data_IF_093863802343
#
_entry.id   IF_093863802343
#
_cell.length_a   1.000
_cell.length_b   1.000
_cell.length_c   1.000
_cell.angle_alpha   90.00
_cell.angle_beta   90.00
_cell.angle_gamma   90.00
#
_symmetry.space_group_name_H-M   'P 1'
#
loop_
_entity.id
_entity.type
_entity.pdbx_description
1 polymer ?
#
# COMPACT_ATOMS: atom_id res chain seq x y z
N UNK A 1 -53.35 -12.41 36.76
CA UNK A 1 -51.66 -12.38 36.60
C UNK A 1 -51.44 -12.33 35.05
N UNK A 2 -50.86 -10.71 35.21
CA UNK A 2 -50.72 -10.10 33.93
C UNK A 2 -49.42 -10.57 33.86
N UNK A 3 -48.48 -11.45 33.06
CA UNK A 3 -47.18 -11.64 33.15
C UNK A 3 -47.09 -10.60 31.62
N UNK A 4 -45.69 -9.46 32.00
CA UNK A 4 -45.30 -8.72 30.73
C UNK A 4 -43.98 -10.10 30.50
N UNK A 5 -44.30 -10.22 29.42
CA UNK A 5 -42.93 -10.62 28.64
C UNK A 5 -42.18 -9.58 28.35
N UNK A 6 -41.09 -9.37 28.58
CA UNK A 6 -39.79 -8.00 28.24
C UNK A 6 -39.32 -8.67 27.18
N UNK A 7 -39.08 -8.02 25.71
CA UNK A 7 -38.73 -8.33 24.66
C UNK A 7 -37.44 -7.55 24.84
N UNK A 8 -36.43 -8.49 24.90
CA UNK A 8 -35.07 -7.72 25.20
C UNK A 8 -34.67 -7.78 23.50
N UNK A 9 -34.49 -6.82 23.51
CA UNK A 9 -34.75 -6.62 21.71
C UNK A 9 -32.63 -5.94 21.94
N UNK A 10 -31.53 -7.43 21.13
CA UNK A 10 -30.93 -7.56 21.58
C UNK A 10 -30.04 -6.93 20.11
N UNK A 11 -29.93 -5.46 20.30
CA UNK A 11 -29.58 -4.24 19.35
C UNK A 11 -27.96 -5.24 18.73
N UNK A 12 -27.66 -5.91 17.94
CA UNK A 12 -26.46 -6.47 16.84
C UNK A 12 -26.15 -5.14 16.66
N UNK A 13 -25.09 -4.47 17.33
CA UNK A 13 -24.06 -3.32 16.53
C UNK A 13 -23.58 -3.73 15.77
N UNK A 14 -23.66 -3.46 14.62
CA UNK A 14 -22.43 -3.42 13.28
C UNK A 14 -21.39 -2.19 13.23
N UNK A 15 -20.36 -2.90 14.02
CA UNK A 15 -19.05 -2.09 14.24
C UNK A 15 -18.76 -2.18 12.98
N UNK A 16 -18.99 -1.06 11.92
CA UNK A 16 -18.29 -0.58 10.72
C UNK A 16 -16.88 -0.41 10.90
N UNK A 17 -16.12 -1.42 10.41
CA UNK A 17 -14.57 -1.35 10.24
C UNK A 17 -13.96 -0.55 9.71
N UNK A 18 -13.74 0.69 10.38
CA UNK A 18 -13.03 1.58 9.54
C UNK A 18 -12.31 1.40 8.51
N UNK A 19 -12.81 1.54 6.75
CA UNK A 19 -11.76 1.33 5.55
C UNK A 19 -10.26 1.74 5.81
N UNK A 20 -9.47 0.87 5.47
CA UNK A 20 -7.85 1.29 5.78
C UNK A 20 -7.62 2.55 4.81
N UNK A 21 -6.35 2.95 5.12
CA UNK A 21 -6.06 4.35 4.27
C UNK A 21 -6.07 3.85 2.53
N UNK A 22 -6.51 5.13 1.73
CA UNK A 22 -6.39 4.91 0.43
C UNK A 22 -5.38 5.00 0.05
N UNK A 23 -4.74 3.64 -0.51
CA UNK A 23 -3.17 3.42 -0.27
C UNK A 23 -2.64 4.26 -2.08
N UNK A 24 -3.36 4.37 -2.66
CA UNK A 24 -3.71 4.85 -4.55
C UNK A 24 -3.15 6.39 -4.02
N UNK A 25 -4.31 6.78 -3.43
CA UNK A 25 -3.85 8.37 -2.77
C UNK A 25 -2.83 8.82 -2.25
N UNK A 26 -2.39 7.60 -0.99
CA UNK A 26 -0.90 7.91 -0.82
C UNK A 26 0.16 8.28 -1.46
N UNK A 27 -0.01 6.74 -2.55
CA UNK A 27 0.91 6.85 -3.50
C UNK A 27 1.30 8.40 -4.04
N UNK A 28 0.01 9.05 -4.47
CA UNK A 28 0.08 10.49 -5.53
C UNK A 28 0.32 11.14 -4.03
N UNK A 29 -0.33 10.90 -3.10
CA UNK A 29 0.26 12.48 -1.79
C UNK A 29 2.07 12.27 -1.54
N UNK A 30 2.28 11.04 -1.82
CA UNK A 30 3.91 10.89 -1.14
C UNK A 30 4.76 11.08 -2.99
N UNK A 31 3.85 11.52 -3.40
CA UNK A 31 4.90 11.95 -5.04
C UNK A 31 5.38 10.38 -5.78
N UNK A 32 5.16 9.70 -5.44
CA UNK A 32 5.45 8.33 -6.48
C UNK A 32 4.68 7.85 -7.96
N UNK A 33 3.65 8.71 -8.12
CA UNK A 33 3.14 8.89 -9.38
C UNK A 33 4.11 9.88 -10.43
N UNK A 34 4.77 10.53 -10.13
CA UNK A 34 5.42 11.77 -10.74
C UNK A 34 6.72 10.92 -11.56
N UNK A 35 6.90 9.73 -11.11
CA UNK A 35 7.91 8.64 -12.07
C UNK A 35 7.69 7.13 -11.99
N UNK A 36 6.39 6.57 -11.14
CA UNK A 36 5.72 5.19 -11.44
C UNK A 36 4.07 5.89 -11.75
N UNK A 37 3.99 4.73 -12.48
CA UNK A 37 2.92 4.09 -12.96
C UNK A 37 2.18 2.80 -12.94
N UNK A 38 0.93 2.72 -12.81
CA UNK A 38 0.38 1.20 -12.65
C UNK A 38 1.19 0.13 -13.30
N UNK A 39 0.80 0.86 -15.01
CA UNK A 39 1.17 -0.31 -16.08
C UNK A 39 2.01 0.35 -17.02
N UNK A 40 2.82 1.55 -16.73
CA UNK A 40 3.60 2.35 -17.84
C UNK A 40 4.73 2.30 -17.14
N UNK A 41 6.20 2.30 -17.75
CA UNK A 41 7.15 2.92 -17.44
C UNK A 41 7.24 4.17 -17.77
N UNK A 42 7.74 4.97 -16.88
CA UNK A 42 7.70 6.19 -16.43
C UNK A 42 9.44 6.92 -16.43
N UNK A 43 10.09 7.59 -15.68
CA UNK A 43 11.08 7.80 -14.91
C UNK A 43 11.40 6.70 -14.07
N UNK A 44 10.74 5.65 -13.29
CA UNK A 44 10.65 4.72 -12.99
C UNK A 44 9.74 3.60 -13.68
N UNK A 45 10.29 2.52 -12.87
CA UNK A 45 9.03 1.07 -13.49
C UNK A 45 7.96 1.26 -12.83
N UNK A 46 7.20 0.55 -13.98
CA UNK A 46 5.76 0.66 -13.36
C UNK A 46 5.95 -0.45 -12.38
N UNK A 47 4.55 -0.02 -11.30
CA UNK A 47 3.80 -1.50 -9.99
C UNK A 47 4.10 -2.56 -10.96
N UNK A 48 3.30 -2.59 -11.85
CA UNK A 48 3.42 -4.32 -12.25
C UNK A 48 4.82 -4.78 -12.67
N UNK A 49 5.51 -3.84 -13.13
CA UNK A 49 6.61 -4.34 -13.45
C UNK A 49 7.67 -4.58 -12.01
N UNK A 50 7.09 -3.60 -10.93
CA UNK A 50 8.46 -4.01 -9.52
C UNK A 50 7.81 -5.10 -9.13
N UNK A 51 6.25 -5.51 -9.18
CA UNK A 51 5.66 -6.80 -8.64
C UNK A 51 6.14 -8.10 -9.31
N UNK A 52 6.28 -7.82 -10.45
CA UNK A 52 6.97 -8.87 -11.54
C UNK A 52 8.44 -9.18 -10.74
N UNK A 53 8.91 -8.55 -10.87
CA UNK A 53 10.50 -8.28 -10.40
C UNK A 53 10.59 -9.27 -8.89
N UNK A 54 10.02 -8.82 -7.46
CA UNK A 54 9.66 -9.35 -6.50
C UNK A 54 9.36 -11.00 -6.32
N UNK A 55 8.42 -11.11 -7.59
CA UNK A 55 7.32 -12.50 -7.80
C UNK A 55 8.62 -13.37 -6.80
N UNK A 56 7.86 -14.43 -5.85
CA UNK A 56 8.43 -15.16 -5.00
C UNK A 56 9.52 -15.40 -4.14
N UNK A 57 9.67 -13.67 -4.29
CA UNK A 57 10.93 -13.75 -3.12
C UNK A 57 9.67 -13.42 -1.48
N UNK A 58 10.20 -13.85 -0.70
CA UNK A 58 9.38 -14.09 1.17
C UNK A 58 9.47 -12.66 1.17
N UNK A 59 10.58 -11.87 1.32
CA UNK A 59 10.73 -10.68 1.94
C UNK A 59 10.45 -9.32 0.99
N UNK A 60 10.12 -10.04 -0.01
CA UNK A 60 9.25 -8.38 -1.27
C UNK A 60 8.92 -7.53 -0.85
N UNK A 61 7.74 -7.35 0.06
CA UNK A 61 7.29 -6.20 1.11
C UNK A 61 8.46 -5.39 1.90
N UNK A 62 9.13 -6.33 2.46
CA UNK A 62 10.24 -5.39 3.61
C UNK A 62 11.01 -4.92 2.95
N UNK A 63 11.30 -5.51 1.90
CA UNK A 63 13.12 -5.07 0.60
C UNK A 63 11.98 -3.59 0.01
N UNK A 64 10.86 -3.96 -0.52
CA UNK A 64 10.45 -2.96 -1.53
C UNK A 64 10.42 -1.36 -0.33
N UNK A 65 9.41 -1.83 1.02
CA UNK A 65 9.28 -1.17 1.79
C UNK A 65 11.00 0.00 2.16
N UNK A 66 11.66 -0.77 2.39
CA UNK A 66 13.01 -0.28 2.43
C UNK A 66 13.56 0.67 1.38
N UNK A 67 13.56 0.10 0.10
CA UNK A 67 13.90 1.65 -0.88
C UNK A 67 13.00 2.00 -1.29
N UNK A 68 11.63 2.43 -0.61
CA UNK A 68 10.74 3.32 -0.62
C UNK A 68 11.54 4.44 0.39
N UNK A 69 11.84 4.53 1.55
CA UNK A 69 12.13 5.02 2.41
C UNK A 69 13.87 5.35 2.33
N UNK A 70 14.41 4.26 2.32
CA UNK A 70 15.96 4.79 2.00
C UNK A 70 16.62 5.18 0.23
N UNK A 71 15.71 5.02 -0.64
CA UNK A 71 16.07 5.33 -2.24
C UNK A 71 16.55 3.98 -2.58
N UNK A 72 16.72 4.16 -4.04
CA UNK A 72 16.99 2.53 -4.52
C UNK A 72 17.98 3.15 -5.97
N UNK A 73 18.85 2.82 -5.87
CA UNK A 73 19.96 2.67 -7.60
C UNK A 73 19.18 2.36 -8.49
N UNK A 74 18.40 2.59 -9.79
CA UNK A 74 19.02 2.32 -11.06
C UNK A 74 19.82 1.94 -11.69
N UNK A 75 19.82 1.17 -13.24
CA UNK A 75 20.64 1.46 -14.06
C UNK A 75 20.70 2.85 -14.86
N UNK A 76 22.04 3.77 -14.99
CA UNK A 76 22.13 4.62 -15.32
C UNK A 76 21.99 5.87 -14.59
N UNK A 77 21.70 7.24 -15.42
CA UNK A 77 21.68 8.51 -14.89
C UNK A 77 20.43 8.49 -14.06
N UNK A 78 19.21 7.49 -14.14
CA UNK A 78 17.96 7.70 -12.89
C UNK A 78 17.90 6.72 -11.63
N UNK A 79 17.54 7.37 -10.70
CA UNK A 79 17.20 7.04 -9.21
C UNK A 79 16.54 6.91 -8.57
N UNK A 80 16.00 6.44 -7.54
CA UNK A 80 14.93 6.90 -6.96
C UNK A 80 15.22 7.24 -5.64
N UNK A 81 14.94 8.36 -5.57
CA UNK A 81 15.79 9.32 -3.99
C UNK A 81 14.79 8.73 -2.99
N UNK A 82 15.28 8.76 -1.66
CA UNK A 82 14.95 8.72 -0.54
C UNK A 82 13.79 9.17 -0.32
N UNK A 83 12.58 8.65 0.93
CA UNK A 83 11.31 9.15 1.06
C UNK A 83 11.40 9.49 2.35
N UNK A 84 12.38 10.13 3.56
CA UNK A 84 11.88 10.31 4.80
C UNK A 84 10.87 10.54 5.75
N UNK A 85 10.06 11.07 4.64
CA UNK A 85 9.08 11.49 5.18
C UNK A 85 7.97 10.31 5.46
N UNK A 86 8.22 9.53 4.77
CA UNK A 86 7.38 8.16 4.43
C UNK A 86 7.41 7.19 6.13
N UNK A 87 6.33 7.22 7.02
CA UNK A 87 6.63 6.26 7.60
C UNK A 87 6.90 4.77 7.54
N UNK A 88 7.84 4.20 8.80
CA UNK A 88 7.75 2.60 7.98
C UNK A 88 6.05 2.02 8.13
N UNK A 89 5.12 2.47 8.72
CA UNK A 89 4.14 1.79 8.37
C UNK A 89 3.64 1.87 7.02
N UNK A 90 3.69 3.15 6.42
CA UNK A 90 2.86 3.83 5.20
C UNK A 90 4.27 3.12 4.35
N UNK A 91 5.21 2.69 4.18
CA UNK A 91 5.89 2.32 3.53
C UNK A 91 5.53 0.50 3.28
N UNK A 92 5.47 0.15 4.56
CA UNK A 92 4.76 -0.73 4.27
C UNK A 92 3.77 -1.44 3.58
N UNK A 93 2.41 -0.77 3.81
CA UNK A 93 1.52 -0.55 3.17
C UNK A 93 1.37 -0.46 1.81
N UNK A 94 2.41 0.73 1.14
CA UNK A 94 2.51 1.39 -0.15
C UNK A 94 2.91 -0.13 -0.80
N UNK A 95 4.10 -0.75 -0.42
CA UNK A 95 4.92 -1.77 -0.90
C UNK A 95 4.31 -3.20 -1.18
N UNK A 96 2.96 -3.50 -0.13
CA UNK A 96 2.44 -4.62 -0.31
C UNK A 96 1.29 -3.95 -1.25
N UNK A 97 0.72 -3.18 -1.62
CA UNK A 97 -0.07 -2.71 -2.65
C UNK A 97 0.56 -2.99 -3.80
N UNK A 98 1.51 -2.15 -3.86
CA UNK A 98 2.81 -2.12 -5.30
C UNK A 98 2.68 -3.73 -5.78
N UNK A 99 2.84 -4.94 -4.84
CA UNK A 99 3.38 -6.26 -5.27
C UNK A 99 2.02 -6.80 -5.90
N UNK A 100 1.11 -6.30 -5.83
CA UNK A 100 -0.71 -6.81 -5.69
C UNK A 100 -0.77 -6.88 -7.40
N UNK A 101 -0.14 -5.11 -8.20
CA UNK A 101 -0.36 -4.91 -9.16
C UNK A 101 -0.40 -5.68 -10.02
N UNK A 102 -0.92 -6.21 -11.15
CA UNK A 102 -0.85 -7.65 -12.32
C UNK A 102 -0.79 -6.47 -13.69
N UNK A 103 -0.13 -7.10 -14.35
CA UNK A 103 0.05 -6.40 -15.85
C UNK A 103 -1.30 -6.55 -16.35
#
# INVERSE_FOLDING_TARGET
MKTLLALLSLALGCTAMAAGPDLQQQLVQYRCTICHAERETLAGPSYADIAQQYRGQKQAATLLAARIRVGARGGGLWHMPPHPGVSKAAADAMARYILTVKE
#
